data_IF_807540266581
#
_entry.id   IF_807540266581
#
_cell.length_a   1.000
_cell.length_b   1.000
_cell.length_c   1.000
_cell.angle_alpha   90.00
_cell.angle_beta   90.00
_cell.angle_gamma   90.00
#
_symmetry.space_group_name_H-M   'P 1'
#
loop_
_entity.id
_entity.type
_entity.pdbx_description
1 polymer ?
#
# COMPACT_ATOMS: atom_id res chain seq x y z
N UNK A 1 12.41 8.78 3.58
CA UNK A 1 10.81 7.73 3.29
C UNK A 1 10.26 7.63 4.35
N UNK A 2 9.12 7.50 4.30
CA UNK A 2 7.66 7.08 5.17
C UNK A 2 7.74 6.16 5.23
N UNK A 3 7.57 5.13 6.41
CA UNK A 3 7.28 3.78 6.41
C UNK A 3 6.47 3.30 6.95
N UNK A 4 5.46 2.84 7.05
CA UNK A 4 4.24 2.36 8.26
C UNK A 4 3.93 0.59 8.22
N UNK A 5 3.95 0.50 9.26
CA UNK A 5 4.32 -0.59 9.36
C UNK A 5 2.81 -0.99 10.09
N UNK A 6 2.07 -2.67 9.79
CA UNK A 6 1.16 -2.60 10.64
C UNK A 6 1.07 -4.19 10.97
N UNK A 7 0.55 -4.90 11.95
CA UNK A 7 0.82 -5.94 12.75
C UNK A 7 -0.73 -7.06 12.23
N UNK A 8 -0.98 -6.69 11.14
CA UNK A 8 -2.27 -7.17 10.46
C UNK A 8 -1.91 -8.86 10.05
N UNK A 9 -2.90 -8.95 8.90
CA UNK A 9 -2.97 -10.34 8.57
C UNK A 9 -1.88 -10.26 7.58
N UNK A 10 -1.02 -9.79 6.65
CA UNK A 10 -0.24 -9.56 5.91
C UNK A 10 -0.66 -9.90 4.53
N UNK A 11 -0.12 -9.65 3.40
CA UNK A 11 -0.09 -9.60 1.87
C UNK A 11 0.36 -10.44 0.91
N UNK A 12 -0.04 -11.21 0.69
CA UNK A 12 0.45 -12.21 -0.66
C UNK A 12 1.68 -11.92 -1.33
N UNK A 13 2.73 -12.35 -2.13
CA UNK A 13 3.45 -12.05 -2.63
C UNK A 13 2.71 -11.34 -4.51
N UNK A 14 1.54 -12.35 -4.68
CA UNK A 14 1.17 -11.77 -6.03
C UNK A 14 0.32 -10.67 -5.65
N UNK A 15 -0.35 -10.32 -4.35
CA UNK A 15 -0.98 -9.46 -4.60
C UNK A 15 -0.70 -7.77 -4.06
N UNK A 16 0.81 -7.59 -3.72
CA UNK A 16 1.35 -6.07 -3.16
C UNK A 16 1.38 -5.22 -4.58
N UNK A 17 1.52 -5.42 -6.03
CA UNK A 17 1.37 -4.59 -6.53
C UNK A 17 -0.14 -4.66 -6.83
N UNK A 18 -0.96 -5.39 -7.06
CA UNK A 18 -2.08 -5.33 -7.09
C UNK A 18 -3.30 -4.56 -6.74
N UNK A 19 -2.91 -4.60 -4.65
CA UNK A 19 -3.87 -3.84 -3.69
C UNK A 19 -3.63 -2.14 -4.06
N UNK A 20 -2.87 -1.76 -4.96
CA UNK A 20 -2.77 -0.27 -5.84
C UNK A 20 -3.86 -0.29 -7.08
N UNK A 21 -4.50 -1.29 -7.49
CA UNK A 21 -5.35 -1.14 -8.34
C UNK A 21 -6.63 -0.30 -7.70
N UNK A 22 -7.17 0.60 -8.97
CA UNK A 22 -8.64 1.04 -7.58
C UNK A 22 -9.68 -0.08 -8.05
N UNK A 23 -10.13 0.40 -7.13
CA UNK A 23 -10.94 -0.90 -6.41
C UNK A 23 -10.84 -2.56 -6.21
N UNK A 24 -9.66 -2.25 -6.34
CA UNK A 24 -8.87 -3.67 -6.13
C UNK A 24 -8.93 -4.18 -4.43
N UNK A 25 -9.29 -5.02 -4.15
CA UNK A 25 -9.38 -5.92 -2.81
C UNK A 25 -9.44 -7.17 -2.72
N UNK A 26 -7.71 -7.38 -2.00
CA UNK A 26 -7.27 -8.80 -1.81
C UNK A 26 -8.21 -9.82 -1.36
N UNK A 27 -8.16 -10.96 -1.89
CA UNK A 27 -8.97 -12.02 -1.52
C UNK A 27 -9.53 -12.35 -0.21
N UNK A 28 -8.27 -12.54 0.50
CA UNK A 28 -8.45 -12.59 2.11
C UNK A 28 -8.89 -11.23 2.99
N UNK A 29 -8.92 -10.04 2.45
CA UNK A 29 -9.82 -9.01 3.00
C UNK A 29 -11.22 -9.10 2.73
N UNK A 30 -11.62 -9.71 1.52
CA UNK A 30 -12.99 -9.56 1.17
C UNK A 30 -13.97 -10.90 2.16
N UNK A 31 -12.91 -11.78 3.20
CA UNK A 31 -13.35 -12.62 3.89
C UNK A 31 -13.94 -12.35 5.35
N UNK A 32 -13.01 -10.87 5.50
CA UNK A 32 -13.16 -10.21 6.57
C UNK A 32 -14.12 -9.38 6.21
N UNK A 33 -15.17 -8.97 7.08
CA UNK A 33 -16.08 -7.69 6.36
C UNK A 33 -15.76 -6.65 6.54
N UNK A 34 -14.70 -6.30 6.18
CA UNK A 34 -13.69 -4.68 6.77
C UNK A 34 -14.20 -3.51 5.44
N UNK A 35 -15.12 -2.75 6.00
CA UNK A 35 -16.38 -1.57 4.90
C UNK A 35 -14.80 -0.96 4.07
N UNK A 36 -15.21 -0.59 3.09
CA UNK A 36 -13.87 0.06 1.70
C UNK A 36 -14.12 -0.18 0.51
N UNK A 37 -13.62 0.53 -0.44
CA UNK A 37 -14.19 0.69 -1.71
C UNK A 37 -12.80 0.32 -2.02
N UNK A 38 -11.62 0.37 -1.70
CA UNK A 38 -10.50 -0.07 -2.28
C UNK A 38 -9.69 1.18 -3.16
N UNK A 39 -9.83 2.31 -2.33
CA UNK A 39 -9.50 3.03 -3.59
C UNK A 39 -8.38 3.99 -2.82
N UNK A 40 -7.91 3.90 -1.33
CA UNK A 40 -7.15 4.54 -0.43
C UNK A 40 -5.56 4.39 -1.62
N UNK A 41 -5.26 3.10 -1.25
CA UNK A 41 -3.90 2.94 -2.01
C UNK A 41 -3.74 3.20 -3.89
N UNK A 42 -4.63 3.16 -4.36
CA UNK A 42 -4.88 3.63 -5.40
C UNK A 42 -4.24 5.47 -5.60
N UNK A 43 -5.39 5.97 -4.73
CA UNK A 43 -4.85 7.45 -4.20
C UNK A 43 -3.23 7.86 -3.96
N UNK A 44 -3.10 6.81 -2.59
CA UNK A 44 -1.64 7.24 -2.30
C UNK A 44 -1.09 7.28 -3.37
N UNK A 45 -1.18 6.11 -4.56
CA UNK A 45 0.07 5.65 -5.40
C UNK A 45 0.01 7.06 -6.40
N UNK A 46 -1.39 7.28 -7.11
CA UNK A 46 -1.61 8.47 -7.87
C UNK A 46 -0.85 9.75 -7.37
N UNK A 47 -1.05 10.15 -5.82
CA UNK A 47 -0.21 11.28 -5.35
C UNK A 47 1.13 11.30 -4.71
N UNK A 48 1.98 10.05 -4.60
CA UNK A 48 3.09 9.70 -5.14
C UNK A 48 3.87 10.06 -5.87
N UNK A 49 3.61 9.65 -7.43
CA UNK A 49 3.52 9.58 -8.81
C UNK A 49 3.40 10.91 -9.24
N UNK A 50 2.04 11.56 -9.11
CA UNK A 50 2.44 13.39 -9.38
C UNK A 50 3.02 13.81 -8.83
N UNK A 51 3.81 13.90 -7.30
CA UNK A 51 5.24 14.23 -6.69
C UNK A 51 6.57 13.97 -7.27
N UNK A 52 6.49 13.36 -8.24
CA UNK A 52 7.63 12.54 -8.57
C UNK A 52 8.33 11.84 -7.95
N UNK A 53 7.60 10.94 -6.76
CA UNK A 53 7.75 9.77 -5.99
C UNK A 53 7.13 8.44 -6.07
N UNK A 54 7.19 7.47 -5.29
CA UNK A 54 6.27 6.66 -5.68
C UNK A 54 6.50 5.71 -4.29
N UNK A 55 5.06 4.89 -4.31
CA UNK A 55 3.90 4.75 -2.80
C UNK A 55 4.57 2.89 -3.01
N UNK A 56 4.78 1.79 -2.50
CA UNK A 56 4.88 0.38 -2.12
C UNK A 56 4.79 -0.27 -0.92
N UNK A 57 4.27 -1.42 -0.90
CA UNK A 57 4.42 -2.45 -0.03
C UNK A 57 5.19 -3.53 0.26
N UNK A 58 5.29 -3.98 1.14
CA UNK A 58 6.17 -4.96 1.30
C UNK A 58 5.66 -5.88 2.84
N UNK A 59 5.45 -7.02 2.50
CA UNK A 59 5.02 -8.03 3.50
C UNK A 59 5.81 -9.44 3.75
N UNK A 60 6.13 -9.83 4.79
CA UNK A 60 6.35 -11.50 4.68
C UNK A 60 5.52 -12.40 4.63
N UNK A 61 4.48 -12.37 5.14
CA UNK A 61 3.17 -13.07 4.48
C UNK A 61 2.60 -12.98 5.26
N UNK A 62 1.35 -14.49 5.72
CA UNK A 62 0.48 -14.81 6.20
C UNK A 62 0.73 -14.18 8.00
N UNK A 63 0.13 -13.29 8.44
CA UNK A 63 -0.14 -13.36 9.81
C UNK A 63 1.10 -12.27 10.16
N UNK A 64 2.26 -11.68 9.34
CA UNK A 64 3.55 -10.63 9.96
C UNK A 64 3.47 -9.47 9.58
N UNK A 65 1.94 -9.07 9.21
CA UNK A 65 2.04 -8.04 8.75
C UNK A 65 2.40 -7.01 7.32
N UNK A 66 2.36 -6.20 7.51
CA UNK A 66 2.78 -5.42 6.17
C UNK A 66 3.67 -4.31 6.59
N UNK A 67 4.27 -3.67 5.71
CA UNK A 67 4.87 -2.47 5.43
C UNK A 67 4.89 -1.37 4.02
N UNK A 68 4.26 -0.49 4.10
CA UNK A 68 3.45 0.30 3.45
C UNK A 68 4.69 1.78 3.16
N UNK A 69 5.46 1.93 2.22
CA UNK A 69 6.51 2.46 2.09
C UNK A 69 5.72 3.83 1.09
N UNK A 70 6.19 5.42 1.42
CA UNK A 70 5.99 6.40 0.40
C UNK A 70 7.40 7.07 0.36
N UNK A 71 7.60 7.35 -0.93
CA UNK A 71 9.23 7.77 -1.06
C UNK A 71 8.77 9.14 -2.17
N UNK A 72 9.30 10.72 -1.52
CA UNK A 72 9.10 11.39 -2.41
C UNK A 72 10.68 12.16 -2.81
N UNK A 73 10.95 12.64 -3.61
CA UNK A 73 12.30 13.49 -3.73
C UNK A 73 12.13 14.33 -2.39
N UNK A 74 13.61 14.88 -1.78
CA UNK A 74 13.94 15.54 -0.74
C UNK A 74 13.49 17.02 -1.67
N UNK A 75 12.43 18.24 -1.03
CA UNK A 75 12.76 19.30 -1.47
C UNK A 75 14.39 19.40 -1.92
N UNK A 76 14.70 20.65 -2.66
CA UNK A 76 15.60 21.01 -3.23
C UNK A 76 16.16 21.87 -1.36
N UNK A 77 17.38 22.16 -1.19
CA UNK A 77 17.72 22.99 0.12
C UNK A 77 17.91 24.24 -0.56
N UNK A 78 17.07 25.03 -0.51
CA UNK A 78 16.98 26.80 -0.84
C UNK A 78 18.32 26.84 0.31
#
# INVERSE_FOLDING_TARGET
>A
AVRVKDQGMGIPNGELKRIFKRFYRAPNVSATRVKGTGLGLFIVRSVAQKHGGRAFAESAGAGQGSTFTLQLPAAPRQ
#
